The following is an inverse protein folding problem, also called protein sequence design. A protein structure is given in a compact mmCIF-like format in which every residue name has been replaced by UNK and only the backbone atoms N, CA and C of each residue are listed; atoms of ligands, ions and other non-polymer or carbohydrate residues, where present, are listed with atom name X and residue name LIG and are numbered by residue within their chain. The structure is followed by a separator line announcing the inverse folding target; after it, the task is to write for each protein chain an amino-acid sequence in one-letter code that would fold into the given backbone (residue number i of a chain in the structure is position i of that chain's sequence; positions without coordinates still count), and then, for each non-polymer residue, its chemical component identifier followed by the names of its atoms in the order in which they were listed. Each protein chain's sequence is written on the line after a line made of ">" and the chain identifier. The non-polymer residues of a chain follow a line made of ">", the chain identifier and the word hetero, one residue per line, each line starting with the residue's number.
data_IF_742783902325
#
_entry.id   IF_742783902325
#
_cell.length_a   1.000
_cell.length_b   1.000
_cell.length_c   1.000
_cell.angle_alpha   90.00
_cell.angle_beta   90.00
_cell.angle_gamma   90.00
#
_symmetry.space_group_name_H-M   'P 1'
#
loop_
_entity.id
_entity.type
_entity.pdbx_description
1 polymer ?
#
# COMPACT_ATOMS: atom_id res chain seq x y z
N UNK A 1 90.35 -34.54 134.73
CA UNK A 1 89.71 -35.93 133.88
C UNK A 1 88.29 -35.64 133.40
N UNK A 2 87.19 -35.25 133.95
CA UNK A 2 85.43 -35.25 133.66
C UNK A 2 85.62 -34.79 132.60
N UNK A 3 86.22 -33.24 131.75
CA UNK A 3 85.71 -32.53 130.86
C UNK A 3 86.54 -33.52 129.46
N UNK A 4 86.45 -34.68 129.61
CA UNK A 4 87.33 -34.89 128.40
C UNK A 4 86.24 -36.17 127.76
N UNK A 5 85.31 -36.91 128.44
CA UNK A 5 84.43 -37.68 127.34
C UNK A 5 83.40 -37.09 126.96
N UNK A 6 82.87 -35.91 127.57
CA UNK A 6 81.55 -35.80 127.16
C UNK A 6 81.77 -34.23 126.01
N UNK A 7 83.20 -34.14 126.09
CA UNK A 7 84.00 -33.20 125.36
C UNK A 7 83.77 -34.44 123.16
N UNK A 8 83.98 -35.19 123.56
CA UNK A 8 84.53 -36.31 122.47
C UNK A 8 82.82 -37.14 121.97
N UNK A 9 81.85 -37.21 122.83
CA UNK A 9 80.67 -37.24 122.49
C UNK A 9 79.90 -36.27 121.69
N UNK A 10 80.15 -35.20 122.16
CA UNK A 10 79.38 -34.04 121.51
C UNK A 10 80.39 -33.42 119.96
N UNK A 11 81.76 -33.58 120.06
CA UNK A 11 82.50 -33.74 118.61
C UNK A 11 81.96 -34.41 117.90
N UNK A 12 81.46 -36.05 117.97
CA UNK A 12 81.70 -36.61 116.67
C UNK A 12 79.90 -36.92 116.51
N UNK A 13 79.14 -36.28 117.08
CA UNK A 13 77.91 -36.11 116.70
C UNK A 13 77.72 -34.50 115.81
N UNK A 14 78.47 -33.41 116.23
CA UNK A 14 78.60 -32.42 115.61
C UNK A 14 78.96 -32.68 114.22
N UNK A 15 80.06 -33.69 114.30
CA UNK A 15 81.32 -34.15 112.55
C UNK A 15 79.72 -34.87 112.23
N UNK A 16 79.47 -35.82 112.80
CA UNK A 16 78.04 -36.21 112.08
C UNK A 16 76.88 -35.59 111.08
N UNK A 17 76.49 -34.56 111.61
CA UNK A 17 75.44 -33.43 111.20
C UNK A 17 76.61 -32.79 110.32
N UNK A 18 77.55 -32.34 110.48
CA UNK A 18 78.79 -31.37 109.49
C UNK A 18 78.50 -32.15 108.42
N UNK A 19 79.06 -33.83 108.38
CA UNK A 19 79.06 -34.05 107.01
C UNK A 19 78.30 -34.56 105.91
N UNK A 20 76.81 -34.75 106.88
CA UNK A 20 75.39 -34.63 106.13
C UNK A 20 75.18 -33.61 105.34
N UNK A 21 75.30 -32.47 106.18
CA UNK A 21 74.78 -30.59 105.36
C UNK A 21 75.69 -30.97 104.25
N UNK A 22 77.47 -30.84 104.35
CA UNK A 22 77.85 -31.37 103.31
C UNK A 22 77.51 -31.35 102.18
N UNK A 23 77.00 -32.71 102.19
CA UNK A 23 76.42 -33.87 101.13
C UNK A 23 75.20 -33.53 100.79
N UNK A 24 74.25 -32.75 101.43
CA UNK A 24 73.40 -32.29 100.89
C UNK A 24 73.64 -30.62 100.11
N UNK A 25 74.29 -30.01 100.31
CA UNK A 25 74.59 -29.04 99.80
C UNK A 25 75.10 -29.18 98.51
N UNK A 26 76.23 -30.09 98.51
CA UNK A 26 76.67 -30.50 97.18
C UNK A 26 75.83 -30.96 95.80
N UNK A 27 74.78 -32.47 96.61
CA UNK A 27 74.45 -32.23 96.13
C UNK A 27 73.05 -30.88 95.09
N UNK A 28 72.85 -30.29 95.90
CA UNK A 28 71.99 -29.16 95.67
C UNK A 28 72.42 -28.32 94.72
N UNK A 29 73.97 -27.76 95.20
CA UNK A 29 74.74 -26.76 94.26
C UNK A 29 74.94 -27.88 92.83
N UNK A 30 74.93 -28.91 92.52
CA UNK A 30 75.25 -29.60 91.20
C UNK A 30 74.01 -29.38 90.83
N UNK A 31 72.95 -29.81 91.16
CA UNK A 31 71.49 -29.38 90.54
C UNK A 31 71.18 -28.17 90.07
N UNK A 32 71.31 -26.70 90.87
CA UNK A 32 71.22 -25.97 90.63
C UNK A 32 72.42 -24.99 89.69
N UNK A 33 73.40 -25.30 89.52
CA UNK A 33 74.33 -24.65 88.62
C UNK A 33 74.82 -24.08 87.50
N UNK A 34 73.33 -25.15 86.64
CA UNK A 34 72.66 -24.27 85.43
C UNK A 34 71.63 -23.36 85.51
N UNK A 35 70.82 -23.40 86.34
CA UNK A 35 69.78 -21.91 86.98
C UNK A 35 70.28 -20.83 86.41
N UNK A 36 71.16 -19.67 86.79
CA UNK A 36 71.75 -18.76 86.65
C UNK A 36 71.97 -18.16 85.19
N UNK A 37 72.17 -19.19 84.42
CA UNK A 37 72.79 -19.14 82.99
C UNK A 37 71.22 -18.91 82.18
N UNK A 38 70.06 -19.93 82.48
CA UNK A 38 68.68 -19.94 82.19
C UNK A 38 67.84 -18.40 82.34
N UNK A 39 68.23 -18.27 83.39
CA UNK A 39 67.80 -16.56 83.69
C UNK A 39 68.02 -15.79 82.79
N UNK A 40 69.39 -15.57 82.81
CA UNK A 40 69.97 -14.91 81.88
C UNK A 40 69.42 -14.49 80.50
N UNK A 41 69.11 -15.68 79.65
CA UNK A 41 68.84 -15.89 78.52
C UNK A 41 67.53 -16.12 78.67
N UNK A 42 66.40 -15.82 79.53
CA UNK A 42 64.93 -15.59 79.65
C UNK A 42 64.71 -13.94 79.50
N UNK A 43 65.76 -13.51 80.68
CA UNK A 43 65.94 -11.88 80.26
C UNK A 43 66.42 -11.60 79.70
N UNK A 44 67.30 -12.31 78.68
CA UNK A 44 68.05 -11.51 77.55
C UNK A 44 66.50 -11.37 76.04
N UNK A 45 65.79 -12.52 75.91
CA UNK A 45 65.17 -12.77 74.90
C UNK A 45 63.62 -12.69 74.97
N UNK A 46 63.11 -12.10 76.48
CA UNK A 46 61.32 -11.81 76.52
C UNK A 46 61.53 -10.47 75.99
N UNK A 47 61.10 -10.25 74.25
CA UNK A 47 60.16 -9.34 73.84
C UNK A 47 59.01 -9.74 73.56
N UNK A 48 58.68 -8.79 74.29
CA UNK A 48 57.01 -8.66 74.31
C UNK A 48 56.72 -7.21 73.09
N UNK A 49 55.93 -7.29 71.98
CA UNK A 49 55.68 -6.65 71.06
C UNK A 49 54.43 -5.71 71.88
N UNK A 50 54.78 -4.92 72.70
CA UNK A 50 54.12 -4.09 73.09
C UNK A 50 53.53 -2.74 72.02
N UNK A 51 52.41 -2.53 71.64
CA UNK A 51 52.00 -1.48 71.31
C UNK A 51 51.75 -0.65 72.57
N UNK A 52 52.58 0.62 72.07
CA UNK A 52 52.69 1.90 73.16
C UNK A 52 51.28 2.87 73.04
N UNK A 53 51.22 3.26 74.24
CA UNK A 53 50.23 4.18 73.90
C UNK A 53 50.36 5.68 72.80
N UNK A 54 51.87 5.64 72.53
CA UNK A 54 51.99 6.46 71.83
C UNK A 54 52.12 6.03 70.27
N UNK A 55 52.28 5.04 69.68
CA UNK A 55 51.80 3.94 68.61
C UNK A 55 49.74 4.44 68.22
N UNK A 56 49.28 4.34 69.64
CA UNK A 56 48.23 4.25 69.77
C UNK A 56 47.47 5.56 69.19
N UNK A 57 48.33 6.61 70.31
CA UNK A 57 48.34 8.37 69.80
C UNK A 57 48.34 8.73 68.60
N UNK A 58 49.67 8.12 68.03
CA UNK A 58 49.89 8.25 66.52
C UNK A 58 49.37 8.07 65.83
N UNK A 59 48.05 6.60 65.72
CA UNK A 59 47.44 6.20 64.66
C UNK A 59 46.01 6.91 64.73
N UNK A 60 45.45 7.19 66.16
CA UNK A 60 44.47 8.15 66.13
C UNK A 60 44.62 9.52 65.71
N UNK A 61 45.83 10.26 65.59
CA UNK A 61 46.08 11.31 65.02
C UNK A 61 45.89 11.15 63.82
N UNK A 62 46.59 9.84 63.03
CA UNK A 62 46.41 9.90 61.66
C UNK A 62 44.78 9.70 60.95
N UNK A 63 43.84 8.92 62.05
CA UNK A 63 42.74 8.83 62.01
C UNK A 63 41.85 10.00 62.11
N UNK A 64 42.25 10.69 62.54
CA UNK A 64 41.36 12.11 62.96
C UNK A 64 41.89 13.46 61.84
N UNK A 65 43.07 13.03 61.50
CA UNK A 65 44.16 13.81 60.43
C UNK A 65 43.62 13.65 58.82
N UNK A 66 43.38 12.13 58.72
CA UNK A 66 43.55 11.63 56.90
C UNK A 66 42.17 10.79 57.32
N UNK A 67 41.76 10.32 57.90
CA UNK A 67 41.05 9.14 57.69
C UNK A 67 39.32 9.85 57.80
N UNK A 68 39.00 10.40 58.84
CA UNK A 68 37.85 11.62 59.19
C UNK A 68 37.53 12.13 58.02
N UNK A 69 38.47 13.49 57.68
CA UNK A 69 38.14 14.27 56.27
C UNK A 69 38.30 13.47 54.74
N UNK A 70 38.64 12.14 54.71
CA UNK A 70 38.23 11.52 53.74
C UNK A 70 37.12 11.18 53.90
N UNK A 71 37.00 10.29 54.72
CA UNK A 71 35.30 9.97 54.79
C UNK A 71 34.22 10.85 54.82
N UNK A 72 34.65 12.17 55.17
CA UNK A 72 33.65 13.02 55.15
C UNK A 72 33.52 13.52 53.83
N UNK A 73 34.25 13.60 52.69
CA UNK A 73 34.54 13.92 51.28
C UNK A 73 33.73 12.87 50.71
N UNK A 74 33.96 11.66 51.02
CA UNK A 74 32.80 10.72 50.43
C UNK A 74 31.47 10.65 50.61
N UNK A 75 31.08 11.07 51.81
CA UNK A 75 29.79 11.20 52.57
C UNK A 75 29.30 12.25 51.57
N UNK A 76 29.95 13.85 51.42
CA UNK A 76 29.80 14.76 50.40
C UNK A 76 29.20 14.39 48.89
N UNK A 77 30.24 13.55 48.41
CA UNK A 77 30.29 13.03 47.40
C UNK A 77 28.94 12.06 47.06
N UNK A 78 28.46 10.94 48.06
CA UNK A 78 27.42 10.38 47.88
C UNK A 78 26.22 10.94 48.16
N UNK A 79 26.04 12.23 48.68
CA UNK A 79 24.61 12.92 48.92
C UNK A 79 24.63 13.62 47.87
N UNK A 80 26.06 13.96 47.24
CA UNK A 80 25.74 14.91 45.58
C UNK A 80 24.83 13.95 44.54
N UNK A 81 25.45 12.62 44.78
CA UNK A 81 25.14 11.39 43.95
C UNK A 81 23.63 11.32 44.24
N UNK A 82 23.40 10.78 45.38
CA UNK A 82 21.72 10.90 45.79
C UNK A 82 20.99 12.09 45.44
N UNK A 83 21.47 13.48 45.53
CA UNK A 83 20.49 14.22 44.37
C UNK A 83 20.05 14.69 43.62
N UNK A 84 21.48 14.05 42.39
CA UNK A 84 21.15 13.92 41.19
C UNK A 84 20.08 12.27 40.83
N UNK A 85 20.15 11.60 41.23
CA UNK A 85 19.53 10.31 41.09
C UNK A 85 18.34 10.47 41.67
N UNK A 86 17.66 11.03 42.72
CA UNK A 86 16.77 11.91 43.12
C UNK A 86 15.79 12.35 41.61
N UNK A 87 17.06 14.32 41.36
CA UNK A 87 16.40 14.68 40.29
C UNK A 87 15.93 13.93 39.15
N UNK A 88 17.05 13.01 38.53
CA UNK A 88 16.47 11.85 37.69
C UNK A 88 15.26 11.20 37.81
N UNK A 89 15.16 10.61 38.84
CA UNK A 89 13.80 9.97 39.66
C UNK A 89 12.61 11.24 39.28
N UNK A 90 12.62 12.19 39.83
CA UNK A 90 11.57 13.04 39.60
C UNK A 90 10.93 13.77 38.37
N UNK A 91 12.44 13.61 37.58
CA UNK A 91 11.88 13.64 36.11
C UNK A 91 11.44 12.55 35.07
N UNK A 92 11.90 11.43 35.32
CA UNK A 92 11.25 10.13 34.96
C UNK A 92 9.90 9.92 35.15
N UNK A 93 9.73 10.41 36.37
CA UNK A 93 8.16 10.54 36.79
C UNK A 93 7.25 11.92 36.17
N UNK A 94 7.80 12.91 35.71
CA UNK A 94 7.55 14.18 35.16
C UNK A 94 6.87 13.21 33.63
N UNK A 95 7.69 12.95 33.41
CA UNK A 95 7.96 12.14 31.25
C UNK A 95 7.06 10.86 31.71
N UNK A 96 6.58 10.02 32.69
CA UNK A 96 5.84 9.21 32.68
C UNK A 96 4.18 9.76 32.74
N UNK A 97 4.32 10.57 33.75
CA UNK A 97 3.09 11.32 33.83
C UNK A 97 2.35 12.02 32.35
N UNK A 98 2.75 12.63 31.83
CA UNK A 98 2.95 13.00 30.11
C UNK A 98 2.56 11.80 29.32
N UNK A 99 3.49 11.11 29.29
CA UNK A 99 2.55 9.73 28.72
C UNK A 99 1.40 9.09 28.69
N UNK A 100 1.18 9.06 30.48
CA UNK A 100 -0.23 8.64 30.35
C UNK A 100 -1.19 9.81 30.02
N UNK A 101 -0.83 10.61 30.19
CA UNK A 101 -1.82 11.77 29.70
C UNK A 101 -2.16 11.96 27.66
N UNK A 102 -0.83 11.56 27.01
CA UNK A 102 -0.98 11.27 26.19
C UNK A 102 -1.73 10.27 25.71
N UNK A 103 -1.15 8.99 26.66
CA UNK A 103 -1.99 7.45 26.59
C UNK A 103 -3.18 7.17 26.41
N UNK A 104 -4.05 8.62 27.05
CA UNK A 104 -5.52 8.72 27.54
C UNK A 104 -6.06 9.71 26.37
N UNK A 105 -5.09 10.47 25.98
CA UNK A 105 -5.71 11.51 24.84
C UNK A 105 -6.46 10.12 23.36
N UNK A 106 -4.96 8.89 22.82
CA UNK A 106 -5.00 8.54 21.97
C UNK A 106 -6.57 7.72 22.37
N UNK A 107 -6.59 6.62 23.32
CA UNK A 107 -7.30 6.21 23.82
C UNK A 107 -9.02 6.80 23.34
N UNK A 108 -8.95 8.58 23.82
CA UNK A 108 -10.43 9.18 23.16
C UNK A 108 -10.38 9.02 21.76
N UNK A 109 -9.28 9.49 21.11
CA UNK A 109 -9.38 9.27 19.58
C UNK A 109 -9.62 8.59 18.90
N UNK A 110 -9.21 6.79 19.61
CA UNK A 110 -9.18 5.88 18.89
C UNK A 110 -11.07 5.87 19.20
N UNK A 111 -11.64 5.90 20.35
CA UNK A 111 -13.20 5.55 20.33
C UNK A 111 -13.59 7.18 19.33
N UNK A 112 -13.32 8.27 19.16
CA UNK A 112 -13.81 8.97 17.78
C UNK A 112 -13.64 8.72 16.61
N UNK A 113 -12.47 8.32 16.31
CA UNK A 113 -12.13 7.29 14.62
C UNK A 113 -12.71 5.98 14.76
N UNK A 114 -13.31 5.31 15.48
CA UNK A 114 -13.94 4.38 15.43
C UNK A 114 -15.48 4.45 15.72
N UNK A 115 -16.02 5.50 15.91
CA UNK A 115 -17.61 6.12 15.79
C UNK A 115 -17.58 6.91 14.47
N UNK A 116 -16.91 7.70 14.19
CA UNK A 116 -16.63 8.26 12.53
C UNK A 116 -16.71 6.76 11.62
N UNK A 117 -16.39 5.91 11.77
CA UNK A 117 -16.12 4.88 10.62
C UNK A 117 -17.16 4.17 10.75
N UNK A 118 -18.00 4.20 11.90
CA UNK A 118 -19.07 3.73 11.81
C UNK A 118 -20.49 4.22 10.95
N UNK A 119 -20.06 6.15 11.12
CA UNK A 119 -20.60 6.74 10.53
C UNK A 119 -20.33 6.95 8.94
N UNK A 120 -19.37 6.96 8.51
CA UNK A 120 -19.09 6.05 7.15
C UNK A 120 -19.27 5.21 6.49
N UNK A 121 -19.50 3.97 7.24
CA UNK A 121 -19.97 2.98 6.86
C UNK A 121 -21.69 3.31 6.80
N UNK A 122 -22.33 3.66 7.40
CA UNK A 122 -23.21 3.99 7.89
C UNK A 122 -24.36 5.18 6.13
N UNK A 123 -23.51 6.07 5.95
CA UNK A 123 -23.35 6.89 4.81
C UNK A 123 -23.06 6.35 3.83
N UNK A 124 -21.99 5.20 3.16
CA UNK A 124 -21.45 4.19 2.07
C UNK A 124 -22.61 3.68 2.13
N UNK A 125 -23.51 3.15 3.16
CA UNK A 125 -24.65 2.17 2.50
C UNK A 125 -25.74 2.70 1.87
N UNK A 126 -26.05 4.04 3.23
CA UNK A 126 -27.12 4.87 1.77
C UNK A 126 -26.85 5.62 0.63
N UNK A 127 -25.59 5.44 0.38
CA UNK A 127 -24.99 6.09 -0.90
C UNK A 127 -25.53 4.82 -2.02
N UNK A 128 -24.92 3.72 -1.36
CA UNK A 128 -25.15 2.56 -2.20
C UNK A 128 -26.59 2.17 -2.69
N UNK A 129 -27.68 2.05 -1.54
CA UNK A 129 -28.79 2.15 -1.77
C UNK A 129 -29.37 3.29 -2.90
N UNK A 130 -28.96 4.62 -2.07
CA UNK A 130 -29.60 5.83 -3.63
C UNK A 130 -29.12 5.49 -5.19
N UNK A 131 -27.70 4.93 -5.26
CA UNK A 131 -27.13 4.09 -6.51
C UNK A 131 -28.01 3.58 -6.85
N UNK A 132 -28.53 2.13 -6.32
CA UNK A 132 -29.43 0.90 -7.14
C UNK A 132 -30.82 1.72 -6.94
N UNK A 133 -31.04 2.74 -6.47
CA UNK A 133 -32.16 3.70 -6.95
C UNK A 133 -32.36 4.13 -8.05
N UNK A 134 -31.24 4.69 -8.23
CA UNK A 134 -30.58 5.77 -9.51
C UNK A 134 -30.78 5.02 -10.94
N UNK A 135 -30.15 3.57 -10.26
CA UNK A 135 -30.08 2.66 -11.78
C UNK A 135 -31.53 2.29 -12.12
N UNK A 136 -32.53 2.15 -10.78
CA UNK A 136 -33.55 1.18 -10.98
C UNK A 136 -34.90 2.65 -12.02
N UNK A 137 -34.42 4.48 -11.72
CA UNK A 137 -35.21 4.69 -12.15
C UNK A 137 -34.61 5.27 -13.39
N UNK A 138 -33.13 4.86 -14.00
CA UNK A 138 -32.62 5.20 -15.20
C UNK A 138 -33.35 3.94 -16.09
N UNK A 139 -33.31 2.77 -15.62
CA UNK A 139 -33.45 1.83 -16.43
C UNK A 139 -35.11 1.80 -16.72
N UNK A 140 -36.40 2.51 -15.57
CA UNK A 140 -37.58 2.80 -16.14
C UNK A 140 -37.50 3.27 -17.10
N UNK A 141 -36.92 5.16 -16.98
CA UNK A 141 -36.85 6.15 -18.04
C UNK A 141 -36.48 5.91 -19.45
N UNK A 142 -35.35 4.61 -19.40
CA UNK A 142 -35.07 3.84 -20.74
C UNK A 142 -36.07 3.21 -21.23
N UNK A 143 -37.10 2.21 -20.12
CA UNK A 143 -38.28 1.42 -20.86
C UNK A 143 -39.48 2.75 -21.04
N UNK A 144 -39.61 3.84 -21.02
CA UNK A 144 -40.49 4.73 -20.86
C UNK A 144 -40.19 5.57 -22.10
N UNK A 145 -38.80 5.72 -22.43
CA UNK A 145 -38.28 6.71 -23.78
C UNK A 145 -38.75 5.53 -24.92
N UNK A 146 -38.64 3.91 -24.77
CA UNK A 146 -39.16 3.07 -25.84
C UNK A 146 -40.55 2.95 -26.19
N UNK A 147 -41.26 3.38 -24.91
CA UNK A 147 -42.52 3.25 -25.03
C UNK A 147 -43.13 4.42 -25.92
N UNK A 148 -42.47 5.44 -25.31
CA UNK A 148 -42.54 7.11 -26.08
C UNK A 148 -42.24 6.68 -27.43
N UNK A 149 -41.03 6.04 -27.67
CA UNK A 149 -40.86 6.25 -29.46
C UNK A 149 -41.63 4.90 -30.50
N UNK A 150 -42.70 4.36 -29.32
CA UNK A 150 -43.82 3.06 -29.91
C UNK A 150 -44.44 4.06 -30.23
N UNK A 151 -45.01 5.02 -29.42
CA UNK A 151 -46.20 6.25 -29.50
C UNK A 151 -46.25 7.10 -30.71
N UNK A 152 -44.92 7.57 -30.78
CA UNK A 152 -44.47 8.28 -31.83
C UNK A 152 -44.45 7.88 -33.43
N UNK A 153 -44.16 6.09 -33.35
CA UNK A 153 -44.48 5.32 -34.58
C UNK A 153 -45.78 5.23 -35.09
N UNK A 154 -46.52 4.14 -33.84
CA UNK A 154 -48.33 4.63 -33.29
C UNK A 154 -48.91 5.59 -34.53
N UNK A 155 -48.26 6.78 -33.92
CA UNK A 155 -49.10 8.17 -34.15
C UNK A 155 -48.24 8.61 -35.45
N UNK A 156 -47.56 8.23 -35.98
CA UNK A 156 -46.99 8.76 -37.37
C UNK A 156 -47.47 7.70 -38.50
N UNK A 157 -48.18 6.46 -37.98
CA UNK A 157 -48.65 5.24 -39.30
C UNK A 157 -50.44 5.88 -38.79
N UNK A 158 -50.51 6.45 -37.54
CA UNK A 158 -52.40 6.92 -38.41
C UNK A 158 -52.25 7.92 -38.73
N UNK A 159 -51.42 9.02 -38.99
CA UNK A 159 -51.19 10.21 -39.99
C UNK A 159 -51.23 9.71 -41.20
N UNK A 160 -50.69 9.23 -41.25
CA UNK A 160 -50.02 8.54 -42.62
C UNK A 160 -51.13 7.46 -43.37
N UNK A 161 -52.33 7.15 -42.65
CA UNK A 161 -53.42 5.88 -42.44
C UNK A 161 -54.47 7.05 -43.23
N UNK A 162 -54.48 8.60 -42.11
CA UNK A 162 -55.30 9.34 -42.32
C UNK A 162 -54.89 9.80 -43.89
N UNK A 163 -53.98 10.29 -43.99
CA UNK A 163 -53.61 10.41 -45.25
C UNK A 163 -54.05 9.87 -46.32
N UNK A 164 -54.04 8.29 -46.04
CA UNK A 164 -54.36 7.31 -47.23
C UNK A 164 -55.76 7.73 -47.37
N UNK A 165 -56.65 7.81 -46.43
CA UNK A 165 -57.83 7.41 -46.64
C UNK A 165 -58.42 8.80 -46.86
N UNK A 166 -57.72 10.56 -46.72
CA UNK A 166 -58.27 11.47 -47.52
C UNK A 166 -58.11 11.28 -49.16
N UNK A 167 -56.74 10.58 -49.59
CA UNK A 167 -56.66 10.28 -51.33
C UNK A 167 -57.38 9.35 -51.37
N UNK A 168 -57.39 8.29 -50.82
CA UNK A 168 -58.78 7.61 -51.35
C UNK A 168 -60.13 8.31 -51.25
N UNK A 169 -60.41 9.29 -50.64
CA UNK A 169 -61.80 9.63 -50.91
C UNK A 169 -61.77 10.71 -52.19
N UNK A 170 -60.50 11.08 -52.23
CA UNK A 170 -60.36 11.70 -53.64
C UNK A 170 -60.61 11.35 -54.57
N UNK A 171 -60.06 9.77 -54.79
CA UNK A 171 -60.34 8.74 -55.91
C UNK A 171 -61.33 8.55 -56.32
N UNK A 172 -61.92 8.37 -54.76
CA UNK A 172 -63.59 7.82 -55.08
C UNK A 172 -64.42 9.32 -55.53
N UNK A 173 -64.08 10.69 -55.07
CA UNK A 173 -65.21 11.44 -55.98
C UNK A 173 -64.51 11.56 -57.20
N UNK A 174 -63.19 11.17 -57.99
CA UNK A 174 -62.81 11.33 -59.08
C UNK A 174 -63.50 9.99 -59.99
N UNK A 175 -63.67 9.20 -59.20
CA UNK A 175 -63.83 7.85 -59.71
C UNK A 175 -65.79 7.92 -60.46
N UNK A 176 -66.45 8.61 -59.29
CA UNK A 176 -67.43 9.30 -59.37
C UNK A 176 -67.83 10.17 -60.71
N UNK A 177 -66.93 10.98 -60.67
CA UNK A 177 -67.01 11.89 -62.02
C UNK A 177 -66.64 11.06 -63.36
N UNK A 178 -65.85 9.99 -63.12
CA UNK A 178 -65.54 9.58 -64.48
C UNK A 178 -66.88 8.70 -64.73
N UNK A 179 -67.31 8.23 -63.77
CA UNK A 179 -68.62 7.21 -64.19
C UNK A 179 -69.68 8.31 -64.43
N UNK A 180 -69.76 9.43 -64.18
CA UNK A 180 -70.96 10.44 -64.67
C UNK A 180 -70.37 11.12 -66.37
N UNK A 181 -68.67 11.28 -66.57
CA UNK A 181 -68.59 11.24 -67.95
C UNK A 181 -68.88 10.07 -68.81
N UNK A 182 -68.55 8.68 -68.13
CA UNK A 182 -69.34 7.83 -68.39
C UNK A 182 -70.61 7.42 -68.90
N UNK A 183 -71.03 7.56 -68.48
CA UNK A 183 -72.75 8.01 -68.57
C UNK A 183 -73.23 8.71 -69.55
N UNK A 184 -72.79 10.39 -69.77
CA UNK A 184 -72.85 11.41 -70.40
C UNK A 184 -72.21 11.01 -71.97
N UNK A 185 -71.15 10.37 -72.30
CA UNK A 185 -70.56 9.32 -73.27
C UNK A 185 -71.43 8.45 -73.62
N UNK A 186 -71.93 7.49 -72.70
CA UNK A 186 -73.19 6.70 -73.12
C UNK A 186 -74.90 7.59 -73.77
N UNK A 187 -74.77 8.35 -73.13
CA UNK A 187 -75.88 9.18 -73.43
C UNK A 187 -75.97 9.61 -75.08
N UNK A 188 -74.50 10.21 -75.47
CA UNK A 188 -74.18 10.68 -76.75
C UNK A 188 -74.19 9.52 -78.23
N UNK A 189 -73.42 8.62 -77.07
CA UNK A 189 -73.61 7.11 -77.68
C UNK A 189 -75.02 6.67 -78.01
N UNK A 190 -75.97 6.70 -77.35
CA UNK A 190 -77.00 6.20 -77.89
C UNK A 190 -78.21 7.40 -78.62
N UNK A 191 -77.74 8.04 -78.85
CA UNK A 191 -78.16 9.24 -80.13
C UNK A 191 -77.85 8.50 -81.36
N UNK A 192 -76.86 7.48 -81.97
CA UNK A 192 -76.61 6.92 -82.94
C UNK A 192 -77.08 6.04 -83.05
N UNK A 193 -78.30 5.99 -84.27
CA UNK A 193 -78.91 4.50 -84.55
C UNK A 193 -77.96 3.76 -85.50
N UNK A 194 -77.83 2.28 -84.81
CA UNK A 194 -77.46 0.91 -85.44
C UNK A 194 -77.66 0.94 -86.46
N UNK A 195 -77.33 1.14 -87.71
CA UNK A 195 -77.19 0.91 -88.98
C UNK A 195 -76.32 1.34 -90.21
N UNK A 196 -75.45 0.79 -89.66
CA UNK A 196 -74.56 0.95 -91.44
C UNK A 196 -72.59 0.89 -91.06
N UNK A 197 -71.95 0.12 -91.60
CA UNK A 197 -71.16 -0.06 -92.34
C UNK A 197 -69.72 -0.88 -91.13
N UNK A 198 -69.72 -1.94 -91.62
CA UNK A 198 -68.45 -2.73 -91.35
C UNK A 198 -67.65 -2.03 -92.52
N UNK A 199 -66.33 -2.02 -92.14
CA UNK A 199 -64.89 -1.81 -93.40
C UNK A 199 -64.56 -0.41 -93.87
N UNK A 200 -62.91 -0.81 -93.56
CA UNK A 200 -61.79 -0.59 -94.19
C UNK A 200 -61.32 1.15 -93.94
N UNK A 201 -60.21 0.91 -93.26
CA UNK A 201 -59.15 2.22 -93.40
C UNK A 201 -58.06 2.27 -92.37
N UNK A 202 -56.86 1.14 -92.28
CA UNK A 202 -55.92 1.22 -92.67
C UNK A 202 -55.40 2.48 -93.07
N UNK A 203 -53.96 2.75 -92.37
CA UNK A 203 -52.90 3.80 -92.40
C UNK A 203 -52.94 5.38 -91.57
N UNK A 204 -51.47 5.46 -90.95
CA UNK A 204 -51.11 6.74 -90.42
C UNK A 204 -51.76 7.24 -89.25
N UNK A 205 -51.10 6.65 -88.08
CA UNK A 205 -50.51 7.64 -87.06
C UNK A 205 -49.14 6.73 -86.39
N UNK A 206 -48.21 6.59 -87.36
CA UNK A 206 -46.97 7.02 -86.50
C UNK A 206 -46.88 8.96 -85.60
N UNK A 207 -45.49 8.15 -85.10
CA UNK A 207 -45.52 9.11 -83.91
C UNK A 207 -45.78 9.29 -82.30
N UNK A 208 -45.37 8.08 -81.82
CA UNK A 208 -44.86 8.88 -80.09
C UNK A 208 -44.65 7.23 -79.41
N UNK A 209 -43.46 7.49 -78.78
CA UNK A 209 -42.80 6.11 -78.24
C UNK A 209 -41.64 5.54 -78.70
N UNK A 210 -40.39 6.29 -79.21
CA UNK A 210 -38.82 6.03 -79.51
C UNK A 210 -38.26 7.09 -78.54
N UNK A 211 -38.15 6.27 -77.01
CA UNK A 211 -37.46 6.98 -76.01
C UNK A 211 -36.61 6.05 -74.82
N UNK A 212 -36.50 4.75 -75.19
CA UNK A 212 -36.28 3.99 -74.84
C UNK A 212 -35.20 3.20 -75.34
N UNK A 213 -34.74 3.42 -76.83
CA UNK A 213 -34.00 2.80 -77.00
C UNK A 213 -32.47 3.58 -77.37
N UNK A 214 -32.40 4.99 -77.09
CA UNK A 214 -31.23 5.96 -77.33
C UNK A 214 -30.74 6.34 -76.29
N UNK A 215 -31.38 5.89 -74.73
CA UNK A 215 -30.55 6.31 -73.67
C UNK A 215 -29.67 5.13 -72.74
N UNK A 216 -29.84 4.52 -73.86
CA UNK A 216 -28.92 3.11 -72.85
C UNK A 216 -27.50 3.06 -74.24
N UNK A 217 -27.08 3.66 -75.45
CA UNK A 217 -26.40 3.94 -75.88
C UNK A 217 -25.71 5.18 -75.63
N UNK A 218 -25.95 6.32 -75.08
CA UNK A 218 -25.32 7.32 -74.51
C UNK A 218 -24.44 7.08 -72.84
N UNK A 219 -24.83 6.11 -72.10
CA UNK A 219 -24.68 5.77 -71.09
C UNK A 219 -23.09 4.62 -71.04
N UNK A 220 -22.64 4.73 -72.26
CA UNK A 220 -21.71 3.88 -72.89
C UNK A 220 -20.10 4.46 -72.80
N UNK A 221 -20.37 5.83 -72.58
CA UNK A 221 -19.04 6.68 -73.66
C UNK A 221 -18.65 7.91 -73.24
N UNK A 222 -19.36 8.17 -71.26
CA UNK A 222 -18.46 8.75 -70.25
C UNK A 222 -17.42 8.28 -69.39
N UNK A 223 -16.44 8.43 -70.30
CA UNK A 223 -15.11 8.07 -69.35
C UNK A 223 -14.64 9.47 -68.74
N UNK A 224 -14.98 9.65 -67.01
CA UNK A 224 -14.44 10.27 -66.37
C UNK A 224 -15.27 9.82 -64.95
N UNK A 225 -14.55 9.05 -64.20
CA UNK A 225 -15.68 8.67 -62.97
C UNK A 225 -15.19 9.78 -61.91
N UNK A 226 -16.00 10.69 -61.83
CA UNK A 226 -16.73 11.41 -60.41
C UNK A 226 -17.79 10.11 -59.87
N UNK A 227 -16.44 10.34 -58.40
CA UNK A 227 -17.27 9.19 -57.26
C UNK A 227 -18.13 9.69 -56.96
N UNK A 228 -19.84 9.00 -57.17
CA UNK A 228 -21.37 9.33 -56.92
C UNK A 228 -20.61 9.79 -55.42
N UNK A 229 -21.72 11.26 -55.52
CA UNK A 229 -21.55 11.69 -54.10
C UNK A 229 -22.06 11.12 -53.20
N UNK A 230 -22.81 10.25 -52.94
CA UNK A 230 -23.50 8.78 -52.10
C UNK A 230 -21.90 8.22 -51.61
N UNK A 231 -21.23 7.62 -52.20
CA UNK A 231 -19.57 6.97 -51.82
C UNK A 231 -18.75 8.10 -51.66
N UNK A 232 -18.80 9.54 -51.80
CA UNK A 232 -17.93 10.08 -51.04
C UNK A 232 -18.65 10.42 -49.69
N UNK A 233 -20.08 10.59 -49.54
CA UNK A 233 -20.34 11.08 -47.87
C UNK A 233 -20.46 9.39 -47.43
N UNK A 234 -20.08 8.53 -47.70
CA UNK A 234 -20.03 7.29 -47.47
C UNK A 234 -18.68 7.14 -46.71
N UNK A 235 -17.45 7.51 -47.99
CA UNK A 235 -16.52 7.57 -47.43
C UNK A 235 -16.36 8.91 -46.37
N UNK A 236 -16.57 9.92 -46.61
CA UNK A 236 -16.43 10.74 -45.45
C UNK A 236 -17.32 10.63 -44.20
N UNK A 237 -18.24 9.42 -43.92
CA UNK A 237 -18.78 9.12 -42.97
C UNK A 237 -18.07 8.15 -42.13
N UNK A 238 -16.91 7.68 -43.10
CA UNK A 238 -16.06 6.64 -42.79
C UNK A 238 -15.18 7.53 -41.71
N UNK A 239 -14.31 8.20 -42.22
CA UNK A 239 -13.43 8.93 -42.00
C UNK A 239 -13.80 10.00 -40.59
N UNK A 240 -15.50 10.18 -41.25
CA UNK A 240 -15.62 10.50 -39.29
C UNK A 240 -15.90 9.61 -38.35
N UNK A 241 -16.10 8.62 -38.40
CA UNK A 241 -16.04 7.02 -37.93
C UNK A 241 -14.94 7.15 -37.13
N UNK A 242 -14.17 6.45 -37.98
CA UNK A 242 -12.59 6.82 -37.42
C UNK A 242 -12.21 8.25 -37.11
N UNK A 243 -12.30 9.40 -36.96
CA UNK A 243 -12.08 10.31 -36.23
C UNK A 243 -12.56 10.09 -34.76
N UNK A 244 -13.59 9.53 -34.47
CA UNK A 244 -14.47 9.48 -33.86
C UNK A 244 -13.93 8.38 -32.65
N UNK A 245 -13.31 7.44 -33.36
CA UNK A 245 -12.63 6.21 -33.04
C UNK A 245 -11.04 6.58 -32.59
N UNK A 246 -10.35 7.58 -33.08
CA UNK A 246 -9.38 8.79 -33.16
C UNK A 246 -9.40 9.45 -31.65
N UNK A 247 -10.55 9.92 -31.72
CA UNK A 247 -10.46 11.06 -30.52
C UNK A 247 -11.46 10.44 -29.40
N UNK A 248 -12.22 9.58 -29.44
CA UNK A 248 -12.58 9.00 -28.11
C UNK A 248 -11.99 7.72 -27.80
N UNK A 249 -10.79 6.86 -28.37
CA UNK A 249 -9.88 6.14 -27.74
C UNK A 249 -8.52 6.40 -27.13
N UNK A 250 -7.91 7.90 -27.42
CA UNK A 250 -6.92 8.48 -27.03
C UNK A 250 -7.34 9.92 -26.45
N UNK A 251 -7.06 10.07 -25.37
CA UNK A 251 -7.11 11.41 -24.43
C UNK A 251 -8.19 11.73 -24.45
N UNK A 252 -8.71 12.34 -22.88
CA UNK A 252 -8.02 12.20 -21.44
C UNK A 252 -8.35 11.36 -20.61
N UNK A 253 -7.67 10.44 -20.44
CA UNK A 253 -7.72 9.18 -19.12
C UNK A 253 -8.20 9.96 -17.85
N UNK A 254 -9.03 9.17 -16.95
CA UNK A 254 -9.53 9.64 -15.79
C UNK A 254 -10.46 10.48 -15.59
N UNK A 255 -11.91 10.46 -15.67
CA UNK A 255 -13.05 10.98 -15.54
C UNK A 255 -13.22 10.55 -14.11
N UNK A 256 -13.84 10.48 -12.81
CA UNK A 256 -13.66 10.75 -11.62
C UNK A 256 -15.42 9.79 -11.33
N UNK A 257 -15.91 9.34 -12.68
CA UNK A 257 -17.22 8.56 -12.62
C UNK A 257 -17.16 6.97 -12.27
N UNK A 258 -17.60 6.53 -11.31
CA UNK A 258 -17.29 5.28 -10.99
C UNK A 258 -18.39 4.18 -11.88
N UNK A 259 -19.22 4.45 -12.93
CA UNK A 259 -19.20 3.72 -13.73
C UNK A 259 -18.77 3.49 -15.04
N UNK A 260 -18.35 4.64 -15.48
CA UNK A 260 -17.26 4.28 -16.50
C UNK A 260 -15.86 3.89 -16.44
N UNK A 261 -15.78 4.12 -15.06
CA UNK A 261 -13.94 3.38 -14.91
C UNK A 261 -14.49 1.79 -14.66
N UNK A 262 -15.21 1.46 -14.02
CA UNK A 262 -15.63 0.19 -13.78
C UNK A 262 -15.33 -0.91 -15.99
N UNK A 263 -16.67 -0.17 -16.21
CA UNK A 263 -16.37 -0.28 -17.78
C UNK A 263 -14.67 -0.79 -18.64
N UNK A 264 -14.12 0.38 -18.08
CA UNK A 264 -12.63 1.12 -18.89
C UNK A 264 -11.51 -0.18 -18.11
N UNK A 265 -12.11 -0.42 -16.64
CA UNK A 265 -10.99 -1.98 -16.19
C UNK A 265 -11.23 -3.22 -16.86
N UNK A 266 -12.90 -3.77 -17.18
CA UNK A 266 -13.40 -4.27 -17.72
C UNK A 266 -12.73 -4.62 -19.44
N UNK A 267 -12.37 -3.91 -19.81
CA UNK A 267 -11.52 -3.62 -21.01
C UNK A 267 -10.43 -3.36 -20.67
N UNK A 268 -9.77 -2.77 -20.08
CA UNK A 268 -8.30 -2.89 -19.72
C UNK A 268 -8.15 -4.58 -19.34
N UNK A 269 -8.77 -5.44 -18.71
CA UNK A 269 -7.85 -6.28 -17.88
C UNK A 269 -8.79 -7.33 -19.45
N UNK A 270 -9.66 -7.12 -20.28
CA UNK A 270 -9.49 -8.08 -21.47
C UNK A 270 -8.63 -7.32 -22.37
N UNK A 271 -7.80 -6.61 -22.63
CA UNK A 271 -6.84 -6.44 -23.56
C UNK A 271 -5.76 -6.72 -22.85
N UNK A 272 -5.17 -6.83 -21.84
CA UNK A 272 -3.86 -7.89 -20.77
C UNK A 272 -3.97 -8.55 -21.09
N UNK A 273 -5.36 -9.60 -20.76
CA UNK A 273 -5.39 -10.77 -20.86
C UNK A 273 -5.17 -11.62 -22.84
N UNK A 274 -5.28 -10.43 -23.50
CA UNK A 274 -5.59 -10.95 -24.67
C UNK A 274 -3.63 -10.86 -25.55
N UNK A 275 -3.18 -9.90 -25.06
CA UNK A 275 -1.91 -9.37 -25.04
C UNK A 275 -0.92 -10.50 -24.03
N UNK A 276 -1.26 -10.69 -22.78
CA UNK A 276 -0.59 -11.52 -21.90
C UNK A 276 -1.24 -12.62 -21.49
N UNK A 277 -1.40 -13.40 -22.11
CA UNK A 277 -1.91 -14.54 -22.35
C UNK A 277 -1.96 -15.31 -21.04
N UNK A 278 -0.47 -15.43 -20.17
CA UNK A 278 -0.06 -16.31 -19.15
C UNK A 278 0.01 -15.41 -17.40
N UNK A 279 0.57 -13.44 -18.15
CA UNK A 279 0.30 -13.10 -16.78
C UNK A 279 -0.60 -11.52 -16.84
N UNK A 280 -1.52 -11.56 -18.09
CA UNK A 280 -2.68 -10.70 -18.54
C UNK A 280 -3.42 -10.30 -16.72
N UNK A 281 -4.04 -11.50 -15.67
CA UNK A 281 -4.92 -11.26 -14.95
C UNK A 281 -4.37 -10.82 -13.55
N UNK A 282 -2.35 -11.22 -13.90
CA UNK A 282 -1.95 -10.87 -12.65
C UNK A 282 -1.41 -9.28 -13.01
N UNK A 283 -1.30 -8.47 -14.23
CA UNK A 283 -1.18 -7.49 -14.29
C UNK A 283 -2.08 -6.37 -14.29
N UNK A 284 -3.26 -6.96 -14.85
CA UNK A 284 -4.60 -6.65 -13.98
C UNK A 284 -4.94 -6.26 -12.54
N UNK A 285 -4.78 -7.28 -11.91
CA UNK A 285 -4.53 -7.23 -10.56
C UNK A 285 -3.67 -6.20 -9.64
N UNK A 286 -2.69 -5.74 -10.55
CA UNK A 286 -1.22 -5.08 -10.30
C UNK A 286 -2.09 -3.64 -10.53
N UNK A 287 -2.43 -3.40 -11.34
CA UNK A 287 -3.27 -2.20 -12.25
C UNK A 287 -4.35 -1.65 -10.57
N UNK A 288 -5.15 -3.01 -10.51
CA UNK A 288 -6.01 -2.40 -9.75
C UNK A 288 -6.24 -2.00 -8.26
N UNK A 289 -4.71 -2.73 -7.85
CA UNK A 289 -4.46 -2.71 -6.61
C UNK A 289 -4.11 -1.18 -6.36
N UNK A 290 -2.84 -0.77 -7.52
CA UNK A 290 -2.21 0.41 -7.38
C UNK A 290 -3.81 1.22 -7.84
N UNK A 291 -5.01 1.38 -8.33
CA UNK A 291 -5.50 2.20 -8.49
C UNK A 291 -6.01 2.55 -7.06
N UNK A 292 -6.56 1.66 -6.30
CA UNK A 292 -7.04 2.08 -5.05
C UNK A 292 -5.92 2.53 -4.21
N UNK A 293 -4.70 2.27 -4.24
CA UNK A 293 -3.67 3.03 -3.44
C UNK A 293 -3.05 3.93 -3.90
N UNK A 294 -2.48 4.48 -5.30
CA UNK A 294 -2.02 5.58 -6.22
C UNK A 294 -0.15 4.91 -6.27
N UNK A 295 0.31 4.62 -5.15
CA UNK A 295 1.90 4.47 -4.71
C UNK A 295 1.61 3.65 -3.65
N UNK A 296 2.60 2.36 -4.14
CA UNK A 296 3.15 1.40 -2.96
C UNK A 296 4.21 1.19 -3.36
N UNK A 297 4.82 0.27 -2.30
CA UNK A 297 6.42 -0.36 -2.16
C UNK A 297 6.54 -1.66 -3.19
N UNK A 298 7.66 -2.45 -3.75
CA UNK A 298 7.30 -3.39 -4.35
C UNK A 298 6.85 -4.85 -3.44
N UNK A 299 7.52 -4.68 -2.33
CA UNK A 299 7.43 -5.97 -0.89
C UNK A 299 6.00 -5.56 -0.67
N UNK A 300 4.88 -5.01 -0.56
CA UNK A 300 3.64 -4.17 -0.32
C UNK A 300 3.03 -4.74 -1.19
N UNK A 301 3.50 -4.62 -2.92
CA UNK A 301 2.79 -5.34 -3.83
C UNK A 301 2.78 -6.47 -3.96
N UNK A 302 3.97 -6.68 -3.62
CA UNK A 302 4.45 -8.41 -3.14
C UNK A 302 3.27 -9.65 -2.48
N UNK A 303 2.97 -8.25 -1.29
CA UNK A 303 2.23 -8.57 -0.31
C UNK A 303 0.65 -8.94 -0.69
N UNK A 304 -0.06 -8.01 -1.57
CA UNK A 304 -1.43 -7.66 -1.67
C UNK A 304 -1.90 -8.61 -2.73
N UNK A 305 -0.58 -8.66 -4.03
CA UNK A 305 -0.64 -10.13 -4.97
C UNK A 305 -1.19 -11.10 -4.90
N UNK A 306 -0.17 -11.89 -3.31
CA UNK A 306 -0.24 -13.34 -2.92
C UNK A 306 -1.45 -12.70 -1.91
N UNK A 307 -1.62 -12.00 -1.26
CA UNK A 307 -3.07 -12.40 -0.71
C UNK A 307 -5.08 -12.41 -1.44
N UNK A 308 -4.89 -11.95 -2.49
CA UNK A 308 -5.28 -12.52 -3.60
C UNK A 308 -5.37 -13.48 -4.61
N UNK A 309 -3.99 -14.16 -4.31
CA UNK A 309 -4.14 -15.76 -4.87
C UNK A 309 -3.19 -15.17 -6.28
N UNK A 310 -2.31 -14.17 -6.51
CA UNK A 310 -1.61 -14.21 -7.65
C UNK A 310 -0.43 -14.46 -7.40
N UNK A 311 0.09 -15.39 -8.32
CA UNK A 311 1.76 -15.38 -8.72
C UNK A 311 2.98 -14.40 -8.59
N UNK A 312 3.65 -14.54 -7.51
CA UNK A 312 4.19 -12.87 -7.57
C UNK A 312 5.96 -13.01 -7.77
N UNK A 313 6.19 -14.62 -8.32
CA UNK A 313 7.64 -14.93 -8.80
C UNK A 313 7.98 -14.65 -9.95
N UNK A 314 7.15 -13.77 -10.47
CA UNK A 314 7.81 -12.76 -12.12
C UNK A 314 6.95 -11.34 -11.61
N UNK A 315 6.70 -10.80 -10.25
CA UNK A 315 6.18 -9.52 -10.51
C UNK A 315 7.13 -8.36 -10.71
N UNK A 316 8.90 -8.57 -10.63
CA UNK A 316 9.90 -7.70 -11.37
C UNK A 316 9.49 -6.93 -13.08
N UNK A 317 9.28 -8.95 -13.87
CA UNK A 317 9.12 -8.80 -14.95
C UNK A 317 8.18 -8.07 -15.33
N UNK A 318 6.93 -8.32 -14.62
CA UNK A 318 5.47 -7.63 -14.78
C UNK A 318 5.56 -6.12 -15.24
N UNK A 319 6.26 -5.63 -13.64
CA UNK A 319 6.68 -4.30 -13.70
C UNK A 319 7.29 -3.48 -14.66
N UNK A 320 7.94 -4.42 -15.17
CA UNK A 320 8.94 -3.72 -16.28
C UNK A 320 8.38 -4.01 -17.50
N UNK A 321 6.90 -4.65 -17.79
CA UNK A 321 5.89 -4.46 -18.77
C UNK A 321 4.92 -3.79 -18.81
N UNK A 322 4.56 -3.23 -17.70
CA UNK A 322 3.80 -2.36 -17.43
C UNK A 322 4.08 -0.80 -17.27
N UNK A 323 5.83 -0.66 -17.16
CA UNK A 323 6.45 0.51 -17.16
C UNK A 323 6.54 0.74 -19.03
N UNK A 324 6.90 -0.13 -19.30
CA UNK A 324 7.15 -0.43 -20.99
C UNK A 324 5.97 0.07 -21.52
N UNK A 325 4.85 -0.02 -21.22
CA UNK A 325 3.43 0.40 -21.95
C UNK A 325 2.78 1.67 -20.82
N UNK A 326 3.25 2.64 -20.74
CA UNK A 326 3.74 3.55 -19.76
C UNK A 326 2.38 3.38 -18.56
N UNK A 327 2.39 2.46 -18.34
CA UNK A 327 1.13 2.80 -17.26
C UNK A 327 1.26 2.69 -15.71
N UNK A 328 2.86 2.31 -15.62
CA UNK A 328 3.67 2.60 -14.39
C UNK A 328 4.86 3.00 -14.24
N UNK A 329 4.76 4.18 -13.55
CA UNK A 329 6.78 4.84 -13.55
C UNK A 329 7.17 4.01 -12.16
N UNK A 330 8.46 3.98 -12.14
CA UNK A 330 9.55 3.31 -11.16
C UNK A 330 10.11 3.85 -10.18
N UNK A 331 10.02 4.70 -8.85
CA UNK A 331 11.42 5.35 -8.68
C UNK A 331 11.70 4.46 -7.38
N UNK A 332 13.44 4.53 -7.18
CA UNK A 332 14.07 3.86 -6.48
C UNK A 332 14.43 4.61 -5.61
N UNK A 333 14.56 4.55 -4.42
CA UNK A 333 15.13 5.66 -3.24
C UNK A 333 16.17 4.46 -2.14
N UNK A 334 17.15 5.39 -1.49
CA UNK A 334 17.53 4.65 -0.66
C UNK A 334 18.02 4.87 0.96
N UNK A 335 16.97 4.10 1.68
CA UNK A 335 16.58 4.23 3.12
C UNK A 335 17.59 4.43 3.79
N UNK A 336 17.97 5.25 4.84
CA UNK A 336 18.67 5.48 5.99
C UNK A 336 19.70 4.78 6.57
N UNK A 337 18.91 2.95 5.86
CA UNK A 337 19.95 1.63 6.51
C UNK A 337 20.43 1.45 5.01
N UNK A 338 20.74 2.16 4.11
CA UNK A 338 21.66 1.53 2.75
C UNK A 338 20.38 0.75 2.25
N UNK A 339 19.02 0.43 2.50
CA UNK A 339 18.34 -0.54 1.93
C UNK A 339 17.83 0.07 0.39
N UNK A 340 17.75 -0.44 -0.60
CA UNK A 340 17.20 0.06 -1.94
C UNK A 340 15.48 -0.43 -1.75
N UNK A 341 14.80 0.56 -2.04
CA UNK A 341 13.43 0.29 -1.72
C UNK A 341 12.68 0.97 -3.34
N UNK A 342 12.36 0.41 -3.66
CA UNK A 342 11.73 0.33 -5.38
C UNK A 342 9.95 0.63 -4.96
N UNK A 343 9.66 1.76 -5.25
CA UNK A 343 8.16 2.43 -5.44
C UNK A 343 7.62 2.26 -6.88
N UNK A 344 6.57 1.55 -7.01
CA UNK A 344 5.61 1.58 -8.19
C UNK A 344 4.32 2.75 -7.81
N UNK A 345 4.33 3.54 -8.88
CA UNK A 345 3.60 4.67 -8.96
C UNK A 345 2.63 4.36 -10.14
N UNK A 346 1.07 4.33 -10.28
CA UNK A 346 0.23 4.67 -10.98
C UNK A 346 0.49 5.99 -11.99
N UNK A 347 1.24 5.74 -13.04
CA UNK A 347 1.17 6.97 -14.05
C UNK A 347 1.26 6.55 -15.72
N UNK A 348 0.45 7.55 -16.00
CA UNK A 348 -0.35 6.96 -17.21
C UNK A 348 -0.18 8.54 -18.27
N UNK A 349 0.81 9.27 -17.42
CA UNK A 349 1.32 10.89 -18.33
C UNK A 349 2.14 10.43 -19.68
N UNK A 350 2.93 9.10 -20.01
CA UNK A 350 3.87 8.53 -20.55
C UNK A 350 2.65 8.26 -22.15
N UNK A 351 1.89 8.04 -21.85
CA UNK A 351 0.65 7.89 -22.85
C UNK A 351 0.44 8.57 -24.05
N UNK A 352 0.28 10.24 -23.27
CA UNK A 352 0.36 11.01 -23.78
C UNK A 352 1.84 11.30 -24.29
N UNK A 353 2.01 11.18 -25.79
CA UNK A 353 3.43 11.11 -26.49
C UNK A 353 3.77 12.29 -27.12
N UNK A 354 4.65 12.50 -25.83
CA UNK A 354 5.44 13.40 -26.61
C UNK A 354 7.20 13.52 -26.32
N UNK A 355 8.01 12.40 -25.58
CA UNK A 355 8.80 12.48 -24.37
C UNK A 355 9.77 11.41 -25.55
N UNK A 356 10.27 12.21 -26.46
CA UNK A 356 11.73 11.57 -27.56
C UNK A 356 12.98 12.22 -26.23
N UNK A 357 13.59 10.72 -25.04
CA UNK A 357 14.80 10.92 -24.35
C UNK A 357 14.94 10.19 -23.51
N UNK A 358 15.77 9.54 -24.09
CA UNK A 358 17.08 8.94 -23.22
C UNK A 358 17.36 7.51 -22.41
N UNK A 359 17.24 6.43 -23.09
CA UNK A 359 17.31 5.58 -22.29
C UNK A 359 18.69 5.24 -21.88
N UNK A 360 19.48 5.80 -20.96
CA UNK A 360 20.85 5.15 -20.20
C UNK A 360 20.55 3.95 -19.83
N UNK A 361 21.03 3.10 -20.82
CA UNK A 361 21.24 1.53 -20.37
C UNK A 361 22.49 1.69 -19.14
N UNK A 362 22.38 1.51 -18.14
CA UNK A 362 23.69 1.15 -17.29
C UNK A 362 23.27 -0.53 -16.68
N UNK A 363 23.70 -1.15 -17.25
CA UNK A 363 23.86 -3.12 -17.18
C UNK A 363 24.79 -2.56 -15.87
N UNK A 364 24.44 -3.47 -14.54
CA UNK A 364 24.86 -4.13 -13.85
C UNK A 364 25.50 -4.91 -14.07
N UNK A 365 26.69 -5.29 -13.87
CA UNK A 365 27.66 -6.44 -14.59
C UNK A 365 27.58 -7.39 -13.22
N UNK A 366 26.42 -8.14 -13.11
CA UNK A 366 26.94 -9.31 -11.75
C UNK A 366 27.94 -10.20 -12.34
N UNK A 367 29.62 -10.12 -11.74
CA UNK A 367 30.29 -10.80 -11.59
C UNK A 367 30.35 -12.11 -10.64
N UNK A 368 29.27 -13.10 -10.80
CA UNK A 368 29.62 -14.36 -10.02
C UNK A 368 30.76 -14.45 -10.46
N UNK A 369 31.94 -14.56 -9.56
CA UNK A 369 33.35 -15.24 -9.60
C UNK A 369 33.20 -15.60 -8.22
N UNK A 370 33.78 -17.38 -7.88
CA UNK A 370 34.18 -18.23 -6.71
C UNK A 370 35.18 -17.59 -6.29
N UNK A 371 35.64 -17.38 -4.85
CA UNK A 371 36.59 -18.29 -3.93
C UNK A 371 36.65 -17.72 -2.67
#
# INVERSE_FOLDING_TARGET
>A
MSYLSSLNSCVDTLEQCNDNLSATTSSLASLCGTFPRVETVIRCERKYDLTTASDINRAQNLISKEAVPFLFRQVDQLETAIEVIRAAHESLGQRVEEQKIEYAQLMEDEASMSNLQKSVKAELALLSDVQANLLNVKSQVVAKERDLAELNRARSNVRQNSSILEEASKVDADIIRLRRKITEVEHETAAIPLDAQIQESADDNADRYLVLGYLREQLACCADLAVDDSVAAYIDRSLGTLELLKNNVFVPWWDKSTSTQTERMGYLARLLRYFFKDHGATMHAIIDILLELQTMTTDDLRRELSSTGHATTELPLLITHLKKIGAVTTTTSSTAAGKQVMTVQLDFSGLDGDDEGDDDYQMAEELTEAH
#
